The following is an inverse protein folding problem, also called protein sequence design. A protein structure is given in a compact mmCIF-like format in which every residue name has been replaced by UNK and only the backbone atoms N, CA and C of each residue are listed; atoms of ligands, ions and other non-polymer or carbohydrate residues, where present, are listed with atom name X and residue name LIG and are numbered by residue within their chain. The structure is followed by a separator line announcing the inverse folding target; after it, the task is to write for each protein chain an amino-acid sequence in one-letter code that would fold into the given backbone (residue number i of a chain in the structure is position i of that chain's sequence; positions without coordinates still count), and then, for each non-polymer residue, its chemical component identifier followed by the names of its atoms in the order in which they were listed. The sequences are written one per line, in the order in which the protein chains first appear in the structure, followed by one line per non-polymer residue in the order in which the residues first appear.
data_IF_421294268483
#
_entry.id   IF_421294268483
#
_cell.length_a   1.000
_cell.length_b   1.000
_cell.length_c   1.000
_cell.angle_alpha   90.00
_cell.angle_beta   90.00
_cell.angle_gamma   90.00
#
_symmetry.space_group_name_H-M   'P 1'
#
loop_
_entity.id
_entity.type
_entity.pdbx_description
1 polymer ?
#
# COMPACT_ATOMS: atom_id res chain seq x y z
N UNK A 1 17.57 23.18 -12.65
CA UNK A 1 16.27 22.62 -12.79
C UNK A 1 15.62 22.20 -11.65
N UNK A 2 14.43 22.52 -11.40
CA UNK A 2 13.62 22.80 -9.98
C UNK A 2 13.85 21.15 -9.93
N UNK A 3 14.08 20.99 -8.77
CA UNK A 3 14.36 19.13 -7.91
C UNK A 3 13.04 18.77 -7.18
N UNK A 4 11.97 19.95 -6.95
CA UNK A 4 10.97 19.76 -6.27
C UNK A 4 9.50 20.97 -6.99
N UNK A 5 8.83 20.11 -7.25
CA UNK A 5 7.10 20.47 -7.59
C UNK A 5 6.28 20.30 -6.70
N UNK A 6 5.45 21.21 -6.00
CA UNK A 6 4.26 20.64 -4.97
C UNK A 6 2.97 21.10 -6.44
N UNK A 7 2.42 20.34 -6.53
CA UNK A 7 0.91 20.32 -6.86
C UNK A 7 -0.49 19.50 -6.68
N UNK A 8 -0.80 19.02 -5.68
CA UNK A 8 -1.95 17.91 -5.49
C UNK A 8 -2.94 17.80 -6.30
N UNK A 9 -2.76 18.47 -7.92
CA UNK A 9 -3.97 18.00 -8.84
C UNK A 9 -3.36 16.80 -9.31
N UNK A 10 -1.86 16.80 -9.26
CA UNK A 10 -1.20 15.69 -10.11
C UNK A 10 -0.77 14.65 -9.43
N UNK A 11 -0.61 13.47 -9.55
CA UNK A 11 -0.49 12.16 -9.29
C UNK A 11 0.91 12.45 -8.16
N UNK A 12 2.38 13.03 -8.91
CA UNK A 12 3.15 13.21 -8.02
C UNK A 12 2.77 14.41 -6.67
N UNK A 13 2.15 15.26 -6.75
CA UNK A 13 1.39 16.26 -5.55
C UNK A 13 0.87 15.23 -4.88
N UNK A 14 0.25 14.40 -5.18
CA UNK A 14 -0.93 13.72 -4.53
C UNK A 14 0.10 12.44 -3.58
N UNK A 15 0.77 12.21 -4.22
CA UNK A 15 1.84 11.32 -3.43
C UNK A 15 2.72 12.05 -2.55
N UNK A 16 3.03 13.06 -2.49
CA UNK A 16 3.85 14.48 -1.56
C UNK A 16 2.83 14.62 -0.61
N UNK A 17 2.09 14.93 -0.77
CA UNK A 17 0.71 15.17 0.28
C UNK A 17 0.23 13.76 1.34
N UNK A 18 0.40 12.79 1.05
CA UNK A 18 -0.04 11.65 1.51
C UNK A 18 1.34 11.00 2.32
N UNK A 19 2.80 11.18 1.58
CA UNK A 19 3.75 11.20 2.81
C UNK A 19 4.48 11.81 3.29
N UNK A 20 3.55 13.26 3.77
CA UNK A 20 3.94 14.63 4.28
C UNK A 20 5.32 15.57 3.46
N UNK A 21 5.61 15.28 2.46
CA UNK A 21 6.97 15.77 1.77
C UNK A 21 6.48 17.19 0.84
N UNK A 22 6.27 17.99 2.15
CA UNK A 22 5.68 19.48 1.56
C UNK A 22 6.21 20.67 1.18
N UNK A 23 7.71 20.36 2.51
CA UNK A 23 8.23 21.47 2.42
C UNK A 23 9.40 21.79 1.00
N UNK A 24 9.40 22.17 0.44
CA UNK A 24 10.12 22.41 -0.95
C UNK A 24 11.97 23.23 -0.08
N UNK A 25 11.69 23.51 0.86
CA UNK A 25 13.16 23.98 1.67
C UNK A 25 13.81 22.74 1.90
N UNK A 26 13.34 21.20 2.26
CA UNK A 26 13.84 20.36 2.53
C UNK A 26 13.12 19.01 2.47
N UNK A 27 13.28 19.09 0.95
CA UNK A 27 12.48 17.96 0.41
C UNK A 27 13.08 16.54 0.98
N UNK A 28 12.15 15.61 1.09
CA UNK A 28 12.99 13.75 1.55
C UNK A 28 12.90 13.44 0.28
N UNK A 29 12.09 14.02 -0.91
CA UNK A 29 12.51 13.18 -2.31
C UNK A 29 12.24 14.28 -2.97
N UNK A 30 13.52 13.84 -4.70
CA UNK A 30 13.52 14.76 -5.48
C UNK A 30 12.11 13.92 -6.40
N UNK A 31 11.78 14.94 -7.26
CA UNK A 31 10.39 14.73 -8.20
C UNK A 31 11.07 13.79 -9.14
N UNK A 32 12.29 13.46 -9.52
CA UNK A 32 12.58 12.29 -10.43
C UNK A 32 12.57 10.64 -9.16
N UNK A 33 12.42 10.64 -7.87
CA UNK A 33 12.60 9.82 -7.01
C UNK A 33 10.82 9.59 -7.08
N UNK A 34 10.22 10.54 -7.04
CA UNK A 34 8.82 10.32 -6.43
C UNK A 34 8.00 9.79 -7.78
N UNK A 35 8.40 10.47 -9.13
CA UNK A 35 8.00 9.80 -10.05
C UNK A 35 8.42 8.51 -10.56
N UNK A 36 9.30 8.03 -9.66
CA UNK A 36 10.41 6.28 -9.81
C UNK A 36 9.39 5.06 -9.01
N UNK A 37 8.65 5.93 -7.65
CA UNK A 37 7.71 5.25 -6.87
C UNK A 37 6.23 5.03 -8.02
N UNK A 38 6.32 6.06 -8.19
CA UNK A 38 4.84 6.21 -9.26
C UNK A 38 4.99 4.90 -10.70
N UNK A 39 6.19 4.77 -11.08
CA UNK A 39 6.14 4.01 -12.54
C UNK A 39 6.42 2.63 -11.57
N UNK A 40 7.30 2.38 -10.63
CA UNK A 40 7.25 0.89 -9.98
C UNK A 40 5.83 0.46 -9.58
N UNK A 41 4.73 1.24 -9.12
CA UNK A 41 3.41 0.79 -8.68
C UNK A 41 2.39 1.31 -9.79
N UNK A 42 2.39 1.54 -11.13
CA UNK A 42 1.60 0.93 -12.06
C UNK A 42 0.94 2.20 -12.40
N UNK A 43 1.29 3.81 -11.60
CA UNK A 43 0.40 4.70 -11.07
C UNK A 43 -0.39 4.69 -10.52
N UNK A 44 -0.41 3.44 -9.34
CA UNK A 44 -1.28 4.02 -8.31
C UNK A 44 -0.16 4.75 -6.75
N UNK A 45 -0.99 5.77 -6.60
CA UNK A 45 -0.38 6.92 -6.01
C UNK A 45 -0.59 6.19 -4.61
N UNK A 46 -1.45 5.67 -4.10
CA UNK A 46 -1.33 4.72 -3.01
C UNK A 46 -0.24 4.23 -2.38
N UNK A 47 0.05 2.84 -3.52
CA UNK A 47 1.07 2.28 -3.58
C UNK A 47 2.35 3.14 -3.47
N UNK A 48 2.47 3.85 -4.50
CA UNK A 48 3.61 4.36 -4.29
C UNK A 48 3.86 5.33 -3.06
N UNK A 49 2.62 5.69 -2.30
CA UNK A 49 3.29 6.20 -1.12
C UNK A 49 3.42 5.17 -0.12
N UNK A 50 3.20 3.98 -0.28
CA UNK A 50 3.69 3.04 0.92
C UNK A 50 4.34 2.73 0.76
N UNK A 51 5.52 2.81 -0.53
CA UNK A 51 6.71 2.23 -1.12
C UNK A 51 7.27 3.37 -0.77
N UNK A 52 7.14 4.84 -0.82
CA UNK A 52 8.28 5.88 -0.29
C UNK A 52 8.16 6.14 1.52
N UNK A 53 6.81 5.44 1.91
CA UNK A 53 6.77 5.39 3.69
C UNK A 53 8.30 4.41 3.96
N UNK A 54 7.98 2.98 3.43
CA UNK A 54 9.00 2.02 3.79
C UNK A 54 10.27 2.38 3.33
N UNK A 55 11.03 2.96 2.65
CA UNK A 55 11.79 3.37 1.97
C UNK A 55 12.47 4.30 3.24
N UNK A 56 11.33 5.36 3.67
CA UNK A 56 11.98 6.49 4.99
C UNK A 56 11.86 5.59 5.65
N UNK A 57 11.07 4.98 5.87
CA UNK A 57 11.58 3.70 7.38
C UNK A 57 13.05 2.86 8.02
N UNK A 58 13.14 2.34 6.63
CA UNK A 58 14.70 1.73 6.51
C UNK A 58 15.31 2.65 6.46
N UNK A 59 15.51 4.08 5.89
CA UNK A 59 16.06 5.17 5.80
C UNK A 59 16.60 5.60 7.53
N UNK A 60 15.03 5.44 8.25
CA UNK A 60 15.28 6.18 9.59
C UNK A 60 16.22 5.06 10.78
N UNK A 61 15.73 4.09 10.04
CA UNK A 61 15.96 2.83 10.90
C UNK A 61 17.28 2.60 11.21
N UNK A 62 18.53 3.02 9.67
CA UNK A 62 19.80 2.79 9.51
C UNK A 62 20.19 3.82 10.13
N UNK A 63 19.70 5.36 10.38
CA UNK A 63 20.02 6.40 11.54
C UNK A 63 20.01 6.14 12.71
N UNK A 64 18.99 5.86 13.25
CA UNK A 64 18.87 4.83 14.51
C UNK A 64 19.96 3.60 15.28
N UNK A 65 20.28 3.20 13.99
CA UNK A 65 21.03 2.09 14.41
C UNK A 65 22.70 3.09 14.13
N UNK A 66 22.59 4.01 13.44
CA UNK A 66 24.09 4.13 13.30
C UNK A 66 24.25 5.28 14.76
N UNK A 67 23.17 6.02 15.26
CA UNK A 67 23.02 6.42 16.35
C UNK A 67 23.28 5.56 17.53
N UNK A 68 22.77 4.50 18.02
CA UNK A 68 23.11 3.78 19.34
C UNK A 68 24.30 3.16 19.00
N UNK A 69 25.16 3.13 17.57
CA UNK A 69 26.57 2.64 17.78
C UNK A 69 27.26 3.58 18.29
N UNK A 70 26.87 5.00 18.27
CA UNK A 70 27.47 6.43 18.59
C UNK A 70 27.26 6.73 20.26
N UNK A 71 26.64 5.60 20.95
CA UNK A 71 25.93 6.03 22.64
C UNK A 71 25.18 6.91 22.75
N UNK A 72 24.51 7.46 21.75
CA UNK A 72 23.06 8.32 21.69
C UNK A 72 21.57 7.56 21.32
N UNK A 73 20.83 6.70 22.84
CA UNK A 73 20.23 5.92 22.01
C UNK A 73 18.63 7.06 22.24
N UNK A 74 17.96 7.31 21.59
CA UNK A 74 16.49 7.51 20.66
C UNK A 74 15.97 6.48 20.63
N UNK A 75 14.40 6.13 20.79
CA UNK A 75 13.67 4.65 20.54
C UNK A 75 13.50 4.88 19.18
N UNK A 76 14.76 4.09 18.62
CA UNK A 76 14.30 4.17 16.90
C UNK A 76 13.79 2.61 16.75
N UNK A 77 13.13 1.76 17.62
CA UNK A 77 12.57 0.71 17.32
C UNK A 77 11.15 1.37 17.42
N UNK A 78 11.09 2.05 17.88
CA UNK A 78 9.01 2.51 18.23
C UNK A 78 8.64 3.24 17.09
N UNK A 79 9.74 3.88 16.20
CA UNK A 79 9.21 4.69 14.98
C UNK A 79 9.68 3.76 14.01
N UNK A 80 10.70 2.77 14.02
CA UNK A 80 10.08 1.80 12.40
C UNK A 80 9.36 0.96 12.86
N UNK A 81 8.52 1.08 14.02
CA UNK A 81 7.45 0.19 14.24
C UNK A 81 6.33 0.43 13.38
N UNK A 82 6.07 2.24 14.10
CA UNK A 82 4.63 3.15 13.53
C UNK A 82 4.67 2.89 12.50
N UNK A 83 5.74 3.44 11.53
CA UNK A 83 6.00 3.76 10.14
C UNK A 83 5.48 1.97 9.21
N UNK A 84 6.25 0.61 9.68
CA UNK A 84 5.58 -0.58 9.27
C UNK A 84 4.12 -0.52 9.20
N UNK A 85 3.61 -0.02 10.44
CA UNK A 85 1.62 -0.17 10.71
C UNK A 85 1.50 0.67 9.76
N UNK A 86 1.88 1.68 9.75
CA UNK A 86 1.51 2.70 8.12
C UNK A 86 1.83 2.68 6.84
N UNK A 87 2.74 1.32 6.52
CA UNK A 87 2.81 0.93 5.52
C UNK A 87 1.67 -0.16 4.99
N UNK A 88 1.33 -0.82 6.10
CA UNK A 88 0.57 -1.97 5.79
C UNK A 88 -1.20 -1.13 5.95
N UNK A 89 -1.13 -0.46 6.22
CA UNK A 89 -2.39 0.49 6.43
C UNK A 89 -2.98 0.59 4.77
N UNK A 90 -1.88 0.99 4.39
CA UNK A 90 -1.82 1.87 2.91
C UNK A 90 -1.93 0.68 1.69
N UNK A 91 -1.32 -0.50 2.35
CA UNK A 91 -1.39 -2.05 1.18
C UNK A 91 -3.05 -2.55 1.47
N UNK A 92 -3.60 -2.07 2.89
CA UNK A 92 -4.70 -2.55 2.67
C UNK A 92 -5.98 -1.55 2.49
N UNK A 93 -5.16 -0.43 2.43
CA UNK A 93 -6.21 0.94 1.33
C UNK A 93 -6.19 0.36 0.10
N UNK A 94 -4.98 -0.33 -0.09
CA UNK A 94 -4.35 -0.17 -1.75
C UNK A 94 -5.69 -1.36 -2.59
N UNK A 95 -5.71 -2.63 -1.40
CA UNK A 95 -6.34 -3.88 -1.64
C UNK A 95 -7.87 -3.37 -1.48
N UNK A 96 -8.46 -2.65 -0.76
CA UNK A 96 -9.35 -2.15 -0.86
C UNK A 96 -10.25 -1.69 -2.09
N UNK A 97 -9.49 -0.29 -2.17
CA UNK A 97 -9.46 -0.12 -3.48
C UNK A 97 -9.45 -0.62 -4.82
N UNK A 98 -8.89 -1.62 -5.18
CA UNK A 98 -8.65 -2.69 -6.03
C UNK A 98 -9.40 -3.42 -5.90
N UNK A 99 -10.55 -4.39 -4.67
CA UNK A 99 -11.16 -4.91 -4.54
C UNK A 99 -12.86 -3.76 -5.35
N UNK A 100 -12.94 -2.58 -4.72
CA UNK A 100 -13.85 -2.09 -4.90
C UNK A 100 -14.35 -1.84 -6.17
N UNK A 101 -13.11 -1.89 -7.21
CA UNK A 101 -13.22 -1.89 -8.63
C UNK A 101 -13.58 -3.35 -9.45
N UNK A 102 -14.03 -4.05 -8.78
CA UNK A 102 -14.52 -5.36 -9.43
C UNK A 102 -14.49 -6.55 -9.10
N UNK A 103 -14.01 -6.86 -7.47
CA UNK A 103 -14.06 -8.53 -6.43
C UNK A 103 -14.57 -8.73 -5.36
N UNK A 104 -15.79 -7.68 -4.73
CA UNK A 104 -16.45 -7.94 -3.91
C UNK A 104 -17.63 -9.08 -4.10
N UNK A 105 -17.94 -8.93 -5.20
CA UNK A 105 -19.32 -9.83 -5.78
C UNK A 105 -19.04 -11.58 -6.32
N UNK A 106 -17.78 -11.94 -6.99
CA UNK A 106 -17.19 -12.95 -7.28
C UNK A 106 -16.74 -13.87 -5.95
N UNK A 107 -16.36 -13.19 -4.65
CA UNK A 107 -16.31 -13.97 -3.61
C UNK A 107 -17.64 -14.30 -2.40
N UNK A 108 -18.37 -12.96 -2.58
CA UNK A 108 -19.78 -13.61 -1.97
C UNK A 108 -20.33 -14.67 -2.83
N UNK A 109 -20.40 -15.27 -4.35
CA UNK A 109 -20.95 -16.31 -4.75
C UNK A 109 -20.01 -17.72 -4.51
N UNK A 110 -19.23 -17.52 -4.20
CA UNK A 110 -18.51 -18.74 -4.36
C UNK A 110 -18.83 -19.44 -2.82
N UNK A 111 -18.61 -18.72 -1.88
CA UNK A 111 -18.86 -19.27 -0.57
C UNK A 111 -20.13 -19.26 0.18
N UNK A 112 -21.35 -19.36 -0.49
CA UNK A 112 -22.79 -19.90 -0.46
C UNK A 112 -23.10 -21.04 -1.72
N UNK A 113 -22.22 -21.76 -1.83
CA UNK A 113 -22.17 -22.64 -2.99
C UNK A 113 -22.84 -24.27 -2.08
N UNK A 114 -24.04 -23.94 -0.95
CA UNK A 114 -24.86 -24.59 -0.80
C UNK A 114 -26.02 -25.03 -1.44
N UNK A 115 -26.44 -24.20 -2.30
CA UNK A 115 -27.63 -23.98 -3.52
C UNK A 115 -26.74 -25.45 -4.75
N UNK A 116 -25.97 -25.01 -5.09
CA UNK A 116 -25.31 -26.25 -6.06
C UNK A 116 -24.93 -27.45 -5.68
N UNK A 117 -24.41 -28.03 -4.25
CA UNK A 117 -25.06 -29.10 -3.81
C UNK A 117 -26.01 -29.84 -3.48
N UNK A 118 -27.20 -28.52 -3.60
CA UNK A 118 -28.22 -29.38 -3.78
C UNK A 118 -29.01 -29.58 -5.11
N UNK A 119 -28.21 -28.92 -5.98
CA UNK A 119 -28.61 -29.14 -7.61
C UNK A 119 -27.42 -30.40 -7.88
N UNK A 120 -26.57 -30.74 -7.15
CA UNK A 120 -25.70 -32.11 -7.83
C UNK A 120 -26.31 -32.99 -7.11
N UNK A 121 -27.14 -33.22 -5.69
CA UNK A 121 -27.73 -34.03 -5.22
C UNK A 121 -28.88 -34.46 -6.17
N UNK A 122 -29.75 -33.71 -6.45
CA UNK A 122 -30.82 -33.78 -7.01
C UNK A 122 -30.75 -34.74 -8.79
N UNK A 123 -29.64 -33.63 -9.06
CA UNK A 123 -29.35 -34.69 -10.66
C UNK A 123 -28.87 -35.63 -10.53
N UNK A 124 -28.07 -35.92 -9.60
CA UNK A 124 -27.25 -37.73 -9.25
C UNK A 124 -29.04 -38.54 -8.80
N UNK A 125 -29.65 -37.94 -8.26
CA UNK A 125 -31.05 -38.99 -7.76
C UNK A 125 -31.70 -39.10 -8.92
N UNK A 126 -32.03 -38.38 -10.05
CA UNK A 126 -32.91 -38.48 -11.25
C UNK A 126 -32.16 -39.44 -12.01
N UNK A 127 -30.74 -39.56 -12.23
CA UNK A 127 -30.20 -40.52 -13.38
C UNK A 127 -29.94 -41.76 -12.45
N UNK A 128 -30.57 -42.33 -11.40
CA UNK A 128 -30.46 -43.26 -11.04
C UNK A 128 -32.20 -44.05 -10.44
N UNK A 129 -33.09 -42.98 -11.07
CA UNK A 129 -34.60 -43.40 -11.21
C UNK A 129 -34.85 -43.76 -12.89
N UNK A 130 -34.03 -43.75 -13.83
CA UNK A 130 -34.00 -43.96 -14.84
C UNK A 130 -32.56 -45.12 -15.35
#
# INVERSE_FOLDING_TARGET
MMTFTYDPATDLGRLRLIITDTDSANPLFTDAEAQAFLGLTQQNVYRAAAMALDTMATSQTLILKVMSLLDLSTDGAAVARALREHALQLREQANISDAADGSLFDYAEQVDNIFTLRERVLKQAQRRLY
#
